data_IF_128198869528
#
_entry.id   IF_128198869528
#
_cell.length_a   1.000
_cell.length_b   1.000
_cell.length_c   1.000
_cell.angle_alpha   90.00
_cell.angle_beta   90.00
_cell.angle_gamma   90.00
#
_symmetry.space_group_name_H-M   'P 1'
#
loop_
_entity.id
_entity.type
_entity.pdbx_description
1 polymer ?
#
# COMPACT_ATOMS: atom_id res chain seq x y z
N UNK A 1 23.97 -66.71 17.06
CA UNK A 1 23.51 -67.20 15.84
C UNK A 1 22.35 -67.12 15.46
N UNK A 2 22.11 -65.88 14.80
CA UNK A 2 21.99 -65.78 13.47
C UNK A 2 21.05 -66.74 12.15
N UNK A 3 20.13 -66.44 11.99
CA UNK A 3 19.30 -66.43 10.59
C UNK A 3 18.77 -67.31 10.38
N UNK A 4 18.14 -68.07 9.34
CA UNK A 4 17.29 -66.88 8.81
C UNK A 4 15.72 -67.12 8.38
N UNK A 5 14.97 -66.40 7.88
CA UNK A 5 13.73 -66.32 6.85
C UNK A 5 14.17 -67.18 5.98
N UNK A 6 13.00 -68.28 5.41
CA UNK A 6 12.19 -68.34 3.82
C UNK A 6 11.04 -69.13 3.56
N UNK A 7 10.56 -67.78 2.95
CA UNK A 7 9.60 -68.22 1.54
C UNK A 7 8.51 -69.70 1.19
N UNK A 8 7.13 -69.37 1.49
CA UNK A 8 6.24 -70.09 1.17
C UNK A 8 5.79 -69.77 -0.14
N UNK A 9 5.72 -70.24 -1.67
CA UNK A 9 4.95 -70.07 -3.06
C UNK A 9 4.32 -71.42 -3.40
N UNK A 10 3.11 -70.98 -4.19
CA UNK A 10 2.80 -72.12 -5.24
C UNK A 10 1.35 -72.48 -4.34
N UNK A 11 0.16 -73.04 -4.81
CA UNK A 11 -0.14 -72.74 -6.74
C UNK A 11 -1.78 -72.97 -6.51
N UNK A 12 -2.42 -72.25 -7.17
CA UNK A 12 -3.62 -72.01 -8.09
C UNK A 12 -4.89 -72.85 -7.95
N UNK A 13 -6.00 -72.42 -7.52
CA UNK A 13 -6.93 -72.98 -8.87
C UNK A 13 -8.28 -71.63 -9.27
N UNK A 14 -8.14 -71.99 -10.44
CA UNK A 14 -9.08 -71.11 -11.06
C UNK A 14 -10.42 -71.22 -11.09
N UNK A 15 -11.60 -69.87 -11.67
CA UNK A 15 -12.41 -69.24 -11.76
C UNK A 15 -12.40 -68.07 -13.18
N UNK A 16 -13.14 -68.39 -14.14
CA UNK A 16 -12.83 -67.69 -15.20
C UNK A 16 -14.33 -66.68 -15.65
N UNK A 17 -14.22 -65.56 -16.36
CA UNK A 17 -14.93 -64.52 -17.06
C UNK A 17 -15.46 -63.59 -16.23
N UNK A 18 -15.16 -62.00 -17.03
CA UNK A 18 -15.31 -61.77 -17.92
C UNK A 18 -15.01 -60.74 -18.85
N UNK A 19 -14.35 -60.36 -19.62
CA UNK A 19 -13.47 -59.55 -20.02
C UNK A 19 -14.73 -58.29 -20.22
N UNK A 20 -13.97 -57.37 -19.69
CA UNK A 20 -14.02 -55.89 -20.57
C UNK A 20 -12.92 -54.84 -20.95
N UNK A 21 -12.41 -54.62 -22.20
CA UNK A 21 -11.12 -53.77 -22.38
C UNK A 21 -11.42 -52.16 -21.17
N UNK A 22 -9.96 -52.00 -20.53
CA UNK A 22 -10.29 -50.75 -19.66
C UNK A 22 -9.67 -49.63 -20.67
N UNK A 23 -10.81 -48.75 -21.75
CA UNK A 23 -9.93 -47.92 -22.14
C UNK A 23 -10.22 -46.27 -21.08
N UNK A 24 -9.12 -46.23 -20.59
CA UNK A 24 -9.00 -44.65 -19.95
C UNK A 24 -9.03 -43.68 -20.34
N UNK A 25 -10.70 -43.30 -20.04
CA UNK A 25 -10.79 -42.03 -20.30
C UNK A 25 -10.58 -41.01 -19.81
N UNK A 26 -9.19 -40.47 -20.14
CA UNK A 26 -8.77 -39.18 -19.28
C UNK A 26 -9.52 -38.33 -18.86
N UNK A 27 -9.98 -38.47 -17.36
CA UNK A 27 -10.82 -37.18 -16.78
C UNK A 27 -10.03 -35.85 -17.57
N UNK A 28 -10.96 -35.10 -17.72
CA UNK A 28 -10.70 -33.68 -18.28
C UNK A 28 -10.90 -32.79 -16.75
N UNK A 29 -9.60 -32.34 -17.09
CA UNK A 29 -9.58 -31.53 -16.05
C UNK A 29 -10.22 -30.05 -15.86
N UNK A 30 -11.22 -29.82 -15.56
CA UNK A 30 -11.89 -28.71 -15.48
C UNK A 30 -11.06 -27.61 -15.09
N UNK A 31 -10.54 -26.67 -16.12
CA UNK A 31 -9.72 -25.70 -15.74
C UNK A 31 -10.77 -24.84 -15.60
N UNK A 32 -10.62 -23.85 -14.50
CA UNK A 32 -11.85 -23.20 -13.77
C UNK A 32 -11.30 -21.88 -14.63
N UNK A 33 -12.59 -21.31 -15.36
CA UNK A 33 -12.32 -19.90 -16.15
C UNK A 33 -11.30 -18.75 -15.95
N UNK A 34 -10.40 -18.43 -16.43
CA UNK A 34 -9.43 -16.82 -15.53
C UNK A 34 -10.80 -16.31 -15.24
N UNK A 35 -10.22 -16.14 -13.92
CA UNK A 35 -10.87 -14.92 -13.21
C UNK A 35 -10.68 -13.45 -14.28
N UNK A 36 -11.42 -12.96 -14.66
CA UNK A 36 -11.47 -11.56 -15.22
C UNK A 36 -11.06 -10.71 -14.13
N UNK A 37 -9.65 -10.43 -14.16
CA UNK A 37 -9.57 -8.97 -13.19
C UNK A 37 -10.06 -8.20 -14.08
N UNK A 38 -10.70 -7.12 -13.43
CA UNK A 38 -11.36 -5.82 -13.74
C UNK A 38 -10.67 -4.89 -13.18
N UNK A 39 -9.76 -5.11 -14.51
CA UNK A 39 -8.95 -3.57 -14.44
C UNK A 39 -9.77 -2.26 -14.85
N UNK A 40 -10.07 -1.91 -13.88
CA UNK A 40 -10.14 -0.62 -13.66
C UNK A 40 -9.36 0.32 -14.42
N UNK A 41 -9.56 0.72 -15.39
CA UNK A 41 -8.94 2.03 -16.72
C UNK A 41 -8.33 2.93 -15.01
N UNK A 42 -7.18 3.27 -15.34
CA UNK A 42 -6.76 4.72 -14.25
C UNK A 42 -7.59 5.95 -14.66
N UNK A 43 -8.24 6.03 -13.55
CA UNK A 43 -8.79 7.45 -13.61
C UNK A 43 -7.57 8.63 -13.42
N UNK A 44 -7.85 9.59 -14.03
CA UNK A 44 -6.54 10.79 -14.02
C UNK A 44 -6.14 10.52 -12.42
N UNK A 45 -4.73 10.78 -12.33
CA UNK A 45 -3.95 10.58 -11.24
C UNK A 45 -4.51 12.01 -10.69
N UNK A 46 -4.80 13.02 -11.18
CA UNK A 46 -4.95 14.37 -11.10
C UNK A 46 -6.67 14.87 -10.71
N UNK A 47 -7.37 13.02 -9.98
CA UNK A 47 -8.32 13.03 -9.64
C UNK A 47 -7.70 13.04 -7.93
N UNK A 48 -6.34 12.99 -7.64
CA UNK A 48 -5.88 12.84 -6.16
C UNK A 48 -5.25 14.19 -5.65
N UNK A 49 -6.33 15.33 -4.76
CA UNK A 49 -5.54 16.17 -4.56
C UNK A 49 -5.77 16.54 -3.04
N UNK A 50 -4.27 15.98 -2.33
CA UNK A 50 -4.31 15.26 -1.00
C UNK A 50 -3.84 16.15 -0.06
N UNK A 51 -3.78 15.95 1.53
CA UNK A 51 -2.86 15.97 2.48
C UNK A 51 -2.11 15.25 2.65
N UNK A 52 -1.22 14.86 3.52
CA UNK A 52 -0.81 13.72 4.47
C UNK A 52 -1.90 13.91 6.58
N UNK A 53 -2.33 13.34 6.39
CA UNK A 53 -2.99 13.69 7.87
C UNK A 53 -2.52 12.66 8.63
N UNK A 54 -1.14 13.08 9.26
CA UNK A 54 0.24 11.81 9.90
C UNK A 54 -0.18 12.01 11.27
N UNK A 55 0.47 11.01 11.92
CA UNK A 55 1.04 11.20 13.43
C UNK A 55 1.70 12.64 13.63
N UNK A 56 1.55 12.95 14.70
CA UNK A 56 2.55 14.42 15.08
C UNK A 56 3.59 14.22 15.32
N UNK A 57 3.95 12.91 15.98
CA UNK A 57 5.72 12.86 15.99
C UNK A 57 6.27 12.43 15.13
N UNK A 58 5.79 11.44 13.96
CA UNK A 58 6.97 11.00 13.10
C UNK A 58 6.05 9.91 11.89
N UNK A 59 7.11 9.39 10.84
CA UNK A 59 6.50 8.78 10.37
C UNK A 59 6.91 7.50 10.52
N UNK A 60 7.20 7.17 12.21
CA UNK A 60 7.31 5.81 12.51
C UNK A 60 7.24 5.73 14.07
N UNK A 61 6.18 4.42 14.30
CA UNK A 61 5.85 4.32 15.77
C UNK A 61 5.70 2.88 15.96
N UNK A 62 6.36 2.28 16.71
CA UNK A 62 6.68 1.07 17.45
C UNK A 62 4.82 0.73 18.01
N UNK A 63 4.31 2.06 18.66
CA UNK A 63 2.84 2.07 19.05
C UNK A 63 2.21 2.25 17.86
N UNK A 64 0.64 2.28 18.22
CA UNK A 64 -0.35 2.90 17.34
C UNK A 64 0.32 4.43 16.42
N UNK A 65 0.39 4.68 15.17
CA UNK A 65 -0.04 6.10 14.56
C UNK A 65 -1.16 6.16 15.00
N UNK A 66 -1.28 8.05 15.41
CA UNK A 66 -2.38 8.07 15.63
C UNK A 66 -2.24 9.61 15.29
N UNK A 67 -2.89 9.86 13.91
CA UNK A 67 -3.62 11.37 12.88
C UNK A 67 -3.73 12.29 14.39
N UNK A 68 -3.17 13.44 13.78
CA UNK A 68 -2.68 14.74 14.79
C UNK A 68 -4.62 15.04 14.55
N UNK A 69 -4.85 15.93 16.03
CA UNK A 69 -6.37 15.35 16.47
C UNK A 69 -7.23 14.34 17.20
N UNK A 70 -6.83 13.65 16.84
CA UNK A 70 -7.04 11.88 17.55
C UNK A 70 -6.19 11.70 18.51
N UNK A 71 -7.39 10.65 19.49
CA UNK A 71 -6.56 10.06 20.51
C UNK A 71 -6.52 8.83 20.60
N UNK A 72 -6.20 7.85 21.07
CA UNK A 72 -6.71 6.00 21.34
C UNK A 72 -7.04 6.41 22.68
N UNK A 73 -7.94 7.19 23.28
CA UNK A 73 -8.40 6.68 24.46
C UNK A 73 -10.10 7.25 23.82
N UNK A 74 -10.20 7.86 22.46
CA UNK A 74 -11.99 8.10 22.18
C UNK A 74 -12.30 6.84 21.76
N UNK A 75 -13.55 6.60 22.05
CA UNK A 75 -14.21 5.65 21.06
C UNK A 75 -14.36 6.30 19.39
N UNK A 76 -15.47 5.24 19.06
CA UNK A 76 -15.63 5.13 17.38
C UNK A 76 -16.30 6.82 17.04
N UNK A 77 -17.07 6.87 17.92
CA UNK A 77 -18.18 8.08 18.07
C UNK A 77 -17.80 9.78 18.07
N UNK A 78 -16.73 9.55 18.99
CA UNK A 78 -15.63 10.49 19.44
C UNK A 78 -14.71 10.41 18.07
N UNK A 79 -14.02 10.04 17.68
CA UNK A 79 -13.11 9.85 16.74
C UNK A 79 -13.76 10.52 15.52
N UNK A 80 -15.03 9.69 15.22
CA UNK A 80 -15.69 10.11 14.08
C UNK A 80 -15.87 11.67 14.10
N UNK A 81 -16.41 12.36 15.41
CA UNK A 81 -16.61 13.46 15.38
C UNK A 81 -15.91 14.51 15.24
N UNK A 82 -14.76 14.45 15.89
CA UNK A 82 -13.39 15.05 15.89
C UNK A 82 -12.85 14.90 14.45
N UNK A 83 -12.95 13.69 13.50
CA UNK A 83 -12.48 14.06 11.96
C UNK A 83 -13.27 14.51 11.31
N UNK A 84 -14.60 14.40 11.61
CA UNK A 84 -15.39 15.26 10.51
C UNK A 84 -15.28 17.16 10.68
N UNK A 85 -14.44 17.59 11.83
CA UNK A 85 -14.71 19.10 12.05
C UNK A 85 -12.64 19.24 10.92
N UNK A 86 -12.23 18.16 10.98
CA UNK A 86 -10.89 18.72 10.28
C UNK A 86 -10.84 18.32 9.25
N UNK A 87 -11.71 16.90 8.68
CA UNK A 87 -11.79 16.93 7.44
C UNK A 87 -13.13 17.97 6.47
N UNK A 88 -13.96 18.31 7.26
CA UNK A 88 -14.71 19.43 7.01
C UNK A 88 -13.32 20.99 6.75
N UNK A 89 -12.80 21.17 7.36
CA UNK A 89 -11.12 21.99 6.92
C UNK A 89 -10.75 21.99 6.24
N UNK A 90 -10.73 20.63 5.93
CA UNK A 90 -9.82 20.21 4.42
C UNK A 90 -10.23 20.49 3.09
N UNK A 91 -11.38 20.10 3.25
CA UNK A 91 -12.64 19.79 2.31
C UNK A 91 -12.77 21.96 1.76
N UNK A 92 -13.00 22.52 2.89
CA UNK A 92 -12.57 24.00 2.62
C UNK A 92 -11.46 24.55 1.94
N UNK A 93 -10.54 23.91 2.27
CA UNK A 93 -8.87 24.44 1.48
C UNK A 93 -8.73 23.58 -0.31
N UNK A 94 -9.86 22.51 -0.45
CA UNK A 94 -10.27 21.97 -1.88
C UNK A 94 -9.15 20.38 -1.75
N UNK A 95 -9.09 20.34 -0.48
CA UNK A 95 -8.67 19.04 -0.31
C UNK A 95 -9.81 17.51 -0.63
N UNK A 96 -9.40 16.45 -1.55
CA UNK A 96 -10.05 15.74 -1.72
C UNK A 96 -10.21 14.24 -1.60
N UNK A 97 -8.85 14.46 -0.71
CA UNK A 97 -7.92 13.22 -0.29
C UNK A 97 -7.15 13.04 0.74
N UNK A 98 -7.46 12.59 2.01
CA UNK A 98 -6.19 12.16 2.99
C UNK A 98 -5.61 11.10 3.04
N UNK A 99 -3.54 10.83 3.06
CA UNK A 99 -3.41 9.77 3.39
C UNK A 99 -3.32 9.70 4.77
N UNK A 100 -3.35 8.32 5.25
CA UNK A 100 -3.60 8.20 6.71
C UNK A 100 -2.98 7.03 6.87
N UNK A 101 -1.76 7.27 8.07
CA UNK A 101 -0.86 6.12 8.06
C UNK A 101 -1.77 4.93 9.07
N UNK A 102 -1.12 3.64 8.85
CA UNK A 102 -1.65 2.42 9.44
C UNK A 102 -0.17 1.68 9.61
N UNK A 103 -0.07 0.77 10.73
CA UNK A 103 0.89 -0.01 11.23
C UNK A 103 -0.07 -1.42 11.80
N UNK A 104 0.68 -2.41 12.08
CA UNK A 104 0.37 -3.47 13.06
C UNK A 104 -0.41 -2.77 14.57
N UNK A 105 0.24 -2.49 15.56
CA UNK A 105 -0.33 -1.82 16.95
C UNK A 105 -1.98 -1.29 16.43
N UNK A 106 -1.81 -0.19 15.41
CA UNK A 106 -2.92 0.64 15.13
C UNK A 106 -4.39 0.17 14.81
N UNK A 107 -4.00 -1.64 13.88
CA UNK A 107 -4.82 -2.09 13.50
C UNK A 107 -5.19 -3.61 14.03
N UNK A 108 -4.54 -4.45 14.45
CA UNK A 108 -4.71 -5.35 15.29
C UNK A 108 -4.83 -5.35 16.84
N UNK A 109 -5.03 -3.99 16.94
CA UNK A 109 -5.25 -3.76 18.58
C UNK A 109 -6.37 -2.87 19.23
N UNK A 110 -6.61 -2.57 19.87
CA UNK A 110 -8.03 -1.57 20.12
C UNK A 110 -8.35 -0.34 19.70
N UNK A 111 -6.93 0.12 19.15
CA UNK A 111 -7.49 1.37 18.31
C UNK A 111 -8.10 1.63 16.81
N UNK A 112 -8.17 0.06 16.40
CA UNK A 112 -8.75 0.01 15.23
C UNK A 112 -10.32 0.14 15.10
N UNK A 113 -10.68 0.28 16.31
CA UNK A 113 -11.97 0.53 16.61
C UNK A 113 -12.62 1.61 16.67
N UNK A 114 -11.83 2.76 17.24
CA UNK A 114 -11.99 4.14 17.61
C UNK A 114 -11.48 4.47 15.80
N UNK A 115 -10.32 4.51 15.55
CA UNK A 115 -9.43 5.08 14.32
C UNK A 115 -10.69 4.65 12.45
N UNK A 116 -11.08 3.89 12.66
CA UNK A 116 -12.27 3.41 11.50
C UNK A 116 -13.57 4.57 11.67
N UNK A 117 -13.49 5.71 12.70
CA UNK A 117 -14.59 6.24 12.81
C UNK A 117 -13.95 7.70 11.99
N UNK A 118 -13.09 7.52 11.80
CA UNK A 118 -12.33 8.59 11.09
C UNK A 118 -11.70 8.32 9.48
N UNK A 119 -11.48 7.51 9.58
CA UNK A 119 -11.70 6.92 8.46
C UNK A 119 -13.16 6.86 7.60
N UNK A 120 -14.10 6.28 8.22
CA UNK A 120 -15.82 5.94 7.99
C UNK A 120 -16.33 7.35 7.05
N UNK A 121 -15.72 8.76 8.07
CA UNK A 121 -16.56 9.87 8.18
C UNK A 121 -15.75 10.71 6.48
N UNK A 122 -14.13 10.29 6.26
CA UNK A 122 -13.08 10.84 5.16
C UNK A 122 -14.66 10.20 3.68
N UNK A 123 -14.58 8.68 3.71
CA UNK A 123 -15.86 8.29 2.93
C UNK A 123 -16.74 8.71 2.73
N UNK A 124 -17.46 9.09 3.88
CA UNK A 124 -18.81 9.80 4.04
C UNK A 124 -18.61 10.98 3.39
N UNK A 125 -17.83 11.37 3.47
CA UNK A 125 -17.84 12.80 3.37
C UNK A 125 -17.12 13.07 1.55
N UNK A 126 -17.07 11.91 1.21
CA UNK A 126 -16.98 11.39 -0.39
C UNK A 126 -15.72 12.15 -0.99
N UNK A 127 -14.46 11.81 0.15
CA UNK A 127 -13.12 11.62 0.13
C UNK A 127 -12.14 10.87 -0.63
N UNK A 128 -11.61 10.49 -1.37
CA UNK A 128 -10.52 9.83 -1.50
C UNK A 128 -9.50 9.36 -0.02
N UNK A 129 -9.40 8.15 0.44
CA UNK A 129 -8.84 7.82 1.71
C UNK A 129 -7.42 6.52 0.99
N UNK A 130 -6.50 6.93 1.24
CA UNK A 130 -5.03 6.61 0.94
C UNK A 130 -4.82 5.70 2.58
N UNK A 131 -4.85 4.40 2.74
CA UNK A 131 -4.17 3.93 3.64
C UNK A 131 -2.91 3.17 3.45
N UNK A 132 -1.95 3.93 4.25
CA UNK A 132 -0.40 3.53 3.94
C UNK A 132 0.06 2.90 5.52
N UNK A 133 0.98 1.81 4.76
CA UNK A 133 2.14 1.17 6.08
C UNK A 133 2.78 2.08 6.22
N UNK A 134 3.11 2.24 7.78
CA UNK A 134 4.40 2.76 7.92
C UNK A 134 5.08 1.49 9.34
N UNK A 135 6.29 2.19 9.31
CA UNK A 135 7.24 0.93 9.76
C UNK A 135 7.67 1.54 11.35
N UNK A 136 8.12 0.69 12.10
CA UNK A 136 8.77 0.85 13.76
C UNK A 136 9.87 1.81 13.76
N UNK A 137 9.25 2.44 14.87
CA UNK A 137 10.74 3.38 15.56
C UNK A 137 12.05 2.45 15.69
N UNK A 138 11.81 1.48 16.52
CA UNK A 138 13.00 0.57 16.62
C UNK A 138 14.25 0.30 15.64
N UNK A 139 13.36 0.02 14.35
CA UNK A 139 14.15 -0.64 13.25
C UNK A 139 14.91 0.22 12.22
N UNK A 140 13.78 1.58 11.56
CA UNK A 140 13.72 2.42 10.72
C UNK A 140 14.84 2.03 9.30
N UNK A 141 14.56 0.82 8.81
CA UNK A 141 15.50 0.30 8.36
C UNK A 141 14.94 0.60 6.75
N UNK A 142 13.57 0.78 6.74
CA UNK A 142 12.98 0.34 5.46
C UNK A 142 12.64 -1.41 4.54
N UNK A 143 12.63 -1.89 5.75
CA UNK A 143 12.26 -3.23 5.86
C UNK A 143 10.96 -3.25 6.53
N UNK A 144 9.80 -4.09 6.10
CA UNK A 144 9.02 -5.00 7.17
C UNK A 144 9.25 -5.67 8.07
N UNK A 145 8.83 -5.27 9.50
CA UNK A 145 9.49 -5.52 10.43
C UNK A 145 9.07 -6.54 10.81
N UNK A 146 7.89 -7.32 10.77
CA UNK A 146 6.81 -8.58 10.53
C UNK A 146 6.21 -9.04 9.92
N UNK A 147 6.53 -9.66 9.05
CA UNK A 147 5.43 -10.00 7.69
C UNK A 147 4.33 -10.76 8.68
N UNK A 148 4.64 -11.65 9.21
CA UNK A 148 3.18 -11.81 10.02
C UNK A 148 1.69 -10.74 10.44
N UNK A 149 2.25 -9.68 10.82
CA UNK A 149 2.08 -8.95 11.37
C UNK A 149 0.91 -8.07 10.30
N UNK A 150 1.91 -7.99 8.91
CA UNK A 150 2.59 -6.98 7.94
C UNK A 150 0.72 -7.70 7.31
N UNK A 151 0.97 -9.23 6.98
CA UNK A 151 -0.39 -9.62 6.27
C UNK A 151 -1.61 -9.39 7.15
N UNK A 152 -1.51 -9.59 8.39
CA UNK A 152 -2.73 -9.93 9.18
C UNK A 152 -3.61 -8.29 9.40
N UNK A 153 -2.51 -7.20 9.30
CA UNK A 153 -2.73 -5.83 9.61
C UNK A 153 -3.61 -5.51 7.87
N UNK A 154 -3.06 -6.12 6.84
CA UNK A 154 -3.52 -6.11 5.15
C UNK A 154 -5.00 -6.72 5.38
N UNK A 155 -4.74 -8.03 5.66
CA UNK A 155 -5.87 -8.57 5.51
C UNK A 155 -7.22 -8.27 6.57
N UNK A 156 -6.75 -7.49 7.35
CA UNK A 156 -7.70 -6.54 8.57
C UNK A 156 -8.49 -5.58 7.60
N UNK A 157 -7.67 -4.70 7.36
CA UNK A 157 -7.79 -3.09 6.13
C UNK A 157 -8.96 -3.80 5.02
N UNK A 158 -8.20 -4.94 3.99
CA UNK A 158 -8.75 -5.50 2.77
C UNK A 158 -10.37 -5.77 2.78
N UNK A 159 -10.42 -6.72 4.52
CA UNK A 159 -11.83 -7.41 4.68
C UNK A 159 -12.99 -6.01 5.06
N UNK A 160 -12.54 -5.18 5.99
CA UNK A 160 -13.04 -3.89 5.91
C UNK A 160 -13.42 -2.89 4.66
N UNK A 161 -12.71 -2.48 4.01
CA UNK A 161 -12.43 -1.60 3.06
C UNK A 161 -12.48 -1.77 1.39
N UNK A 162 -12.28 -3.35 1.47
CA UNK A 162 -11.94 -3.84 -0.08
C UNK A 162 -13.35 -3.29 -1.11
N UNK A 163 -14.99 -3.85 -0.65
CA UNK A 163 -15.35 -2.99 -1.79
C UNK A 163 -16.14 -1.91 -1.15
N UNK A 164 -15.10 -0.51 -0.59
CA UNK A 164 -15.01 0.71 -0.47
C UNK A 164 -14.44 1.55 -1.54
N UNK A 165 -15.47 1.77 -2.69
CA UNK A 165 -14.58 2.49 -3.55
C UNK A 165 -13.15 3.58 -3.48
N UNK A 166 -13.60 4.10 -2.59
CA UNK A 166 -12.91 5.56 -2.41
C UNK A 166 -11.93 5.03 -1.34
N UNK A 167 -11.73 3.77 -1.14
CA UNK A 167 -10.41 3.55 0.03
C UNK A 167 -9.37 3.10 -1.00
N UNK A 168 -7.91 3.24 -0.72
CA UNK A 168 -6.71 2.85 -1.59
C UNK A 168 -5.75 2.59 -0.78
N UNK A 169 -4.93 1.58 -1.29
CA UNK A 169 -3.93 1.01 -0.51
C UNK A 169 -2.75 1.18 -0.57
N UNK A 170 -1.80 1.65 0.16
CA UNK A 170 -0.38 2.10 -0.17
C UNK A 170 0.54 1.17 0.41
N UNK A 171 1.09 0.08 -0.14
CA UNK A 171 1.48 -1.05 0.67
C UNK A 171 2.61 -0.74 1.68
N UNK A 172 3.50 0.41 1.08
CA UNK A 172 4.81 0.34 2.26
C UNK A 172 5.14 2.05 1.89
N UNK A 173 5.35 2.58 2.75
CA UNK A 173 5.83 4.00 2.77
C UNK A 173 7.41 3.62 2.90
N UNK A 174 7.64 4.23 1.56
CA UNK A 174 9.56 4.65 1.84
C UNK A 174 10.37 3.58 2.21
N UNK A 175 10.27 2.60 1.20
CA UNK A 175 10.28 1.10 1.52
C UNK A 175 12.37 0.74 1.10
N UNK A 176 13.19 2.12 1.89
CA UNK A 176 14.52 2.10 1.28
C UNK A 176 15.45 1.11 1.51
N UNK A 177 14.96 0.51 2.97
CA UNK A 177 16.14 -0.83 3.01
C UNK A 177 15.63 -2.01 1.89
N UNK A 178 14.59 -1.97 0.63
CA UNK A 178 14.62 -2.85 -0.26
C UNK A 178 15.49 -2.53 -1.64
N UNK A 179 16.45 -4.11 -1.73
CA UNK A 179 16.51 -3.54 -3.29
C UNK A 179 15.09 -4.01 -4.51
N UNK A 180 15.04 -3.37 -5.24
CA UNK A 180 14.09 -3.42 -6.51
C UNK A 180 13.63 -4.80 -6.38
N UNK A 181 14.02 -5.61 -6.80
CA UNK A 181 13.80 -7.47 -6.66
C UNK A 181 12.73 -7.47 -5.66
N UNK A 182 13.57 -7.24 -4.67
CA UNK A 182 12.86 -7.61 -3.16
C UNK A 182 11.65 -6.68 -2.93
N UNK A 183 11.73 -5.82 -3.43
CA UNK A 183 10.55 -4.82 -3.22
C UNK A 183 9.08 -5.46 -3.99
N UNK A 184 9.97 -5.28 -5.43
CA UNK A 184 9.06 -5.68 -7.00
C UNK A 184 7.98 -7.35 -6.34
N UNK A 185 9.01 -8.16 -5.41
CA UNK A 185 8.68 -9.41 -5.14
C UNK A 185 7.27 -9.55 -3.60
N UNK A 186 7.15 -8.34 -2.49
CA UNK A 186 6.66 -8.32 -1.95
C UNK A 186 5.69 -7.40 -2.32
N UNK A 187 5.72 -6.74 -3.35
CA UNK A 187 4.14 -6.10 -3.60
C UNK A 187 3.67 -7.17 -5.13
N UNK A 188 4.29 -7.63 -5.48
CA UNK A 188 3.32 -8.67 -6.36
C UNK A 188 2.95 -9.89 -5.11
N UNK A 189 3.23 -9.84 -3.84
CA UNK A 189 2.97 -11.02 -3.19
C UNK A 189 2.00 -10.52 -2.20
N UNK A 190 1.79 -8.96 -2.59
CA UNK A 190 0.06 -8.39 -1.86
C UNK A 190 -0.70 -8.45 -2.77
N UNK A 191 -0.15 -8.57 -4.10
CA UNK A 191 -1.34 -8.17 -4.89
C UNK A 191 -1.95 -10.22 -5.21
N UNK A 192 -1.03 -11.14 -4.65
CA UNK A 192 -1.84 -12.01 -4.95
C UNK A 192 -2.32 -12.64 -3.49
N UNK A 193 -1.96 -11.84 -2.23
CA UNK A 193 -2.57 -12.68 -0.88
C UNK A 193 -4.40 -11.40 -0.85
N UNK A 194 -4.50 -10.66 -1.67
CA UNK A 194 -5.50 -9.80 -1.81
C UNK A 194 -6.16 -9.54 -3.13
N UNK A 195 -6.20 -10.71 -3.84
CA UNK A 195 -6.97 -10.60 -5.44
C UNK A 195 -8.40 -10.28 -5.40
N UNK A 196 -9.05 -9.83 -4.77
CA UNK A 196 -10.31 -9.34 -4.63
C UNK A 196 -10.16 -7.68 -4.44
N UNK A 197 -8.94 -7.14 -4.34
CA UNK A 197 -8.82 -5.97 -4.56
C UNK A 197 -8.54 -4.98 -5.94
N UNK A 198 -9.04 -4.28 -6.64
CA UNK A 198 -8.94 -3.99 -8.09
C UNK A 198 -7.25 -3.15 -7.61
N UNK A 199 -6.68 -3.57 -8.47
CA UNK A 199 -5.24 -3.30 -8.20
C UNK A 199 -5.03 -1.75 -8.81
N UNK A 200 -6.53 -1.07 -9.49
CA UNK A 200 -6.22 0.39 -10.06
C UNK A 200 -6.28 1.07 -8.55
N UNK A 201 -6.57 -0.01 -7.19
CA UNK A 201 -6.71 1.04 -5.92
C UNK A 201 -5.56 0.60 -4.98
N UNK A 202 -4.70 0.33 -5.93
CA UNK A 202 -3.25 -0.09 -5.16
C UNK A 202 -1.83 0.71 -5.49
N UNK A 203 -1.31 1.14 -4.79
CA UNK A 203 -0.56 2.19 -4.74
C UNK A 203 0.94 1.47 -4.04
N UNK A 204 1.83 1.58 -5.24
CA UNK A 204 3.48 0.95 -4.78
C UNK A 204 3.91 2.58 -4.94
N UNK A 205 4.76 2.43 -3.77
CA UNK A 205 5.99 3.43 -3.34
C UNK A 205 7.04 3.00 -4.58
N UNK A 206 7.96 3.95 -4.57
CA UNK A 206 9.06 4.09 -5.18
C UNK A 206 10.31 3.13 -4.20
N UNK A 207 11.46 2.66 -5.15
CA UNK A 207 12.45 2.11 -4.16
C UNK A 207 13.23 2.96 -3.88
N UNK A 208 13.88 2.73 -2.65
CA UNK A 208 15.00 3.98 -1.59
C UNK A 208 13.60 4.76 -1.01
N UNK A 209 13.47 5.88 -0.55
CA UNK A 209 12.53 6.77 0.41
C UNK A 209 11.28 7.25 -0.81
N UNK A 210 10.55 6.40 -1.47
CA UNK A 210 9.87 6.18 -2.45
C UNK A 210 10.16 7.36 -3.75
N UNK A 211 11.41 6.95 -4.09
CA UNK A 211 11.98 8.32 -5.05
C UNK A 211 11.90 7.56 -6.61
N UNK A 212 12.09 5.75 -6.38
CA UNK A 212 12.41 5.32 -7.69
C UNK A 212 11.79 4.69 -8.34
N UNK A 213 10.42 5.38 -8.52
CA UNK A 213 9.07 4.73 -9.24
C UNK A 213 9.01 4.29 -10.29
N UNK A 214 10.06 4.99 -11.08
CA UNK A 214 10.47 3.77 -12.48
C UNK A 214 10.69 2.53 -12.31
N UNK A 215 12.01 1.79 -11.59
CA UNK A 215 12.14 0.49 -11.05
C UNK A 215 11.23 -0.35 -10.89
N UNK A 216 10.18 0.22 -10.19
CA UNK A 216 9.03 -0.82 -9.88
C UNK A 216 8.00 -0.53 -11.03
N UNK A 217 7.87 0.55 -11.46
CA UNK A 217 6.83 0.84 -12.68
C UNK A 217 7.22 -0.37 -13.82
N UNK A 218 8.20 -0.35 -13.85
CA UNK A 218 8.93 -1.25 -14.80
C UNK A 218 8.75 -3.14 -14.78
N UNK A 219 8.06 -3.24 -13.26
CA UNK A 219 8.03 -4.82 -13.35
C UNK A 219 6.39 -5.05 -14.09
N UNK A 220 6.19 -5.58 -15.22
CA UNK A 220 5.18 -6.38 -15.62
C UNK A 220 3.92 -6.79 -14.66
N UNK A 221 4.21 -7.32 -13.58
CA UNK A 221 3.33 -8.09 -12.65
C UNK A 221 2.77 -6.65 -11.89
N UNK A 222 3.06 -5.73 -12.13
CA UNK A 222 2.79 -4.80 -10.96
C UNK A 222 2.12 -3.48 -11.90
N UNK A 223 2.08 -3.28 -13.52
CA UNK A 223 1.87 -2.08 -14.87
C UNK A 223 0.32 -2.11 -13.94
N UNK A 224 -0.77 -2.49 -13.50
CA UNK A 224 -2.15 -2.54 -13.32
C UNK A 224 -2.37 -1.52 -11.95
N UNK A 225 -1.32 -1.03 -11.25
CA UNK A 225 -1.33 -0.72 -9.78
C UNK A 225 -0.64 0.86 -10.08
N UNK A 226 -1.39 2.05 -9.36
CA UNK A 226 -1.01 3.14 -9.28
C UNK A 226 1.22 3.17 -8.44
N UNK A 227 1.28 4.38 -8.85
CA UNK A 227 2.77 4.35 -8.02
C UNK A 227 2.79 5.69 -7.16
N UNK A 228 3.28 5.63 -6.14
CA UNK A 228 3.43 6.44 -4.67
C UNK A 228 4.74 7.08 -5.28
N UNK A 229 4.82 8.42 -5.35
CA UNK A 229 6.55 8.94 -5.77
C UNK A 229 6.33 10.30 -4.09
N UNK A 230 7.58 9.91 -3.71
CA UNK A 230 8.05 11.40 -2.73
C UNK A 230 8.60 12.87 -3.64
N UNK A 231 8.81 13.52 -3.24
CA UNK A 231 9.42 13.71 -3.96
C UNK A 231 10.19 15.92 -2.62
N UNK A 232 11.02 15.42 -2.34
CA UNK A 232 11.30 16.34 -1.42
C UNK A 232 13.14 17.01 -1.36
N UNK A 233 13.39 18.18 -1.61
CA UNK A 233 14.78 18.73 -1.42
C UNK A 233 16.09 17.56 -0.49
N UNK A 234 15.37 17.52 0.43
CA UNK A 234 16.23 16.56 1.23
C UNK A 234 17.10 14.95 0.72
N UNK A 235 15.90 14.47 -0.07
CA UNK A 235 16.46 13.19 -0.78
C UNK A 235 17.41 13.46 -2.24
N UNK A 236 17.52 14.91 -2.46
CA UNK A 236 18.44 15.54 -3.37
C UNK A 236 18.77 16.75 -3.01
N UNK A 237 19.88 17.68 -2.46
CA UNK A 237 20.62 18.97 -2.35
C UNK A 237 20.76 19.46 -3.71
N UNK A 238 20.61 18.58 -4.76
CA UNK A 238 20.96 19.32 -6.34
C UNK A 238 19.54 20.48 -7.04
N UNK A 239 18.53 20.20 -6.25
CA UNK A 239 17.22 21.07 -6.73
C UNK A 239 17.12 22.10 -5.87
N UNK A 240 17.79 23.50 -6.63
CA UNK A 240 17.95 24.88 -6.15
C UNK A 240 16.44 25.42 -7.00
N UNK A 241 16.41 25.38 -8.01
CA UNK A 241 15.15 25.84 -8.54
C UNK A 241 14.14 25.17 -8.84
N UNK A 242 12.86 25.87 -9.10
CA UNK A 242 11.43 25.52 -9.47
C UNK A 242 11.67 24.76 -11.04
N UNK A 243 12.61 24.48 -11.96
CA UNK A 243 12.23 24.06 -12.66
C UNK A 243 13.10 22.28 -12.87
N UNK A 244 14.07 22.56 -11.31
CA UNK A 244 14.56 21.23 -11.03
C UNK A 244 13.55 20.57 -10.12
N UNK A 245 12.84 20.77 -9.83
CA UNK A 245 11.20 20.32 -8.78
C UNK A 245 10.85 20.01 -10.41
N UNK A 246 10.22 20.48 -11.34
CA UNK A 246 9.29 19.97 -12.44
C UNK A 246 10.21 19.25 -13.07
N UNK A 247 11.27 19.34 -13.26
CA UNK A 247 11.91 17.85 -14.55
C UNK A 247 12.02 16.40 -13.54
N UNK A 248 12.37 16.90 -11.85
CA UNK A 248 11.93 15.43 -11.48
C UNK A 248 10.51 14.41 -11.46
N UNK A 249 9.62 15.56 -11.34
CA UNK A 249 8.08 14.98 -12.58
C UNK A 249 7.92 14.75 -13.60
N UNK A 250 8.71 15.27 -14.40
CA UNK A 250 8.67 15.30 -16.09
C UNK A 250 9.43 13.66 -16.01
N UNK A 251 10.80 13.92 -15.45
CA UNK A 251 10.97 12.20 -15.58
C UNK A 251 11.09 11.22 -15.24
N UNK A 252 9.29 11.35 -14.54
CA UNK A 252 8.67 10.39 -14.58
C UNK A 252 8.55 8.95 -15.40
N UNK A 253 9.18 7.95 -16.00
CA UNK A 253 8.63 6.90 -17.39
C UNK A 253 7.13 6.62 -17.03
N UNK A 254 6.33 6.92 -16.00
CA UNK A 254 5.02 6.24 -15.32
C UNK A 254 3.93 7.27 -15.52
N UNK A 255 3.87 8.63 -16.08
CA UNK A 255 3.15 9.93 -15.29
C UNK A 255 1.81 9.42 -14.89
N UNK A 256 1.33 8.50 -15.75
CA UNK A 256 -0.33 8.50 -15.93
C UNK A 256 -0.96 7.63 -14.97
N UNK A 257 -0.06 6.99 -14.32
CA UNK A 257 -0.32 6.36 -12.62
C UNK A 257 0.65 6.35 -11.62
N UNK A 258 1.47 7.25 -11.57
CA UNK A 258 1.99 8.23 -10.30
C UNK A 258 0.95 8.89 -9.57
N UNK A 259 1.12 9.02 -8.49
CA UNK A 259 0.56 10.19 -7.34
C UNK A 259 2.29 10.49 -6.84
N UNK A 260 2.15 12.16 -6.91
CA UNK A 260 2.60 12.42 -5.57
C UNK A 260 2.29 12.62 -4.34
N UNK A 261 2.56 11.66 -3.70
CA UNK A 261 2.27 10.86 -2.36
C UNK A 261 2.55 11.98 -1.05
N UNK A 262 4.30 12.28 -1.50
CA UNK A 262 4.75 12.97 -0.27
C UNK A 262 5.37 14.02 -0.95
N UNK A 263 4.93 15.55 -0.86
CA UNK A 263 6.23 16.45 -1.27
C UNK A 263 5.88 17.27 -0.37
N UNK A 264 6.51 19.12 0.19
CA UNK A 264 6.91 19.52 1.16
C UNK A 264 7.37 20.37 1.24
N UNK A 265 7.29 21.57 2.77
CA UNK A 265 8.99 21.88 3.05
C UNK A 265 8.58 21.94 4.99
N UNK A 266 10.19 21.91 5.84
CA UNK A 266 10.32 22.37 7.25
C UNK A 266 9.13 23.56 7.42
N UNK A 267 8.07 24.11 7.57
CA UNK A 267 7.23 24.86 8.06
C UNK A 267 8.07 25.68 9.32
N UNK A 268 8.91 25.23 9.84
CA UNK A 268 9.47 25.38 11.40
C UNK A 268 10.73 26.24 11.71
N UNK A 269 11.19 26.45 10.42
CA UNK A 269 12.50 27.01 10.49
C UNK A 269 12.52 28.17 10.00
N UNK A 270 11.61 28.95 10.14
CA UNK A 270 11.69 30.86 10.37
C UNK A 270 11.44 30.85 8.75
N UNK A 271 11.56 30.30 7.73
CA UNK A 271 11.84 30.79 6.55
C UNK A 271 10.24 31.48 6.03
N UNK A 272 10.73 32.65 5.32
CA UNK A 272 9.74 32.90 4.43
C UNK A 272 8.82 32.52 2.99
N UNK A 273 8.00 31.77 3.35
CA UNK A 273 7.26 31.00 2.52
C UNK A 273 6.82 31.71 1.43
N UNK A 274 6.24 33.19 1.55
CA UNK A 274 5.90 33.82 0.95
C UNK A 274 6.30 35.07 -0.57
N UNK A 275 7.92 35.01 0.31
CA UNK A 275 9.13 35.61 -0.43
C UNK A 275 8.69 35.18 -1.79
N UNK A 276 9.58 36.41 -2.55
CA UNK A 276 10.03 36.17 -4.10
C UNK A 276 10.90 34.60 -4.79
N UNK A 277 10.06 34.03 -5.70
CA UNK A 277 10.78 32.63 -6.12
C UNK A 277 12.14 32.81 -6.26
N UNK A 278 12.88 31.83 -5.41
CA UNK A 278 14.40 31.89 -5.51
C UNK A 278 15.55 32.29 -4.66
N UNK A 279 14.91 33.02 -3.75
CA UNK A 279 15.36 33.42 -2.54
C UNK A 279 16.00 32.15 -1.47
N UNK A 280 14.90 31.12 -0.94
CA UNK A 280 15.26 29.84 -0.88
C UNK A 280 14.84 28.75 -1.08
N UNK A 281 15.53 27.66 -1.74
CA UNK A 281 14.93 26.61 -2.32
C UNK A 281 13.68 25.92 -2.03
N UNK A 282 13.37 26.25 -0.68
CA UNK A 282 12.40 25.65 -0.04
C UNK A 282 11.35 26.71 -0.37
N UNK A 283 11.24 27.40 -0.75
CA UNK A 283 10.25 28.53 -0.98
C UNK A 283 9.69 28.33 -2.47
N UNK A 284 10.06 27.23 -3.20
CA UNK A 284 10.40 27.38 -4.33
C UNK A 284 8.58 26.94 -4.12
N UNK A 285 8.19 25.38 -3.34
CA UNK A 285 7.10 24.39 -3.39
C UNK A 285 5.67 25.25 -3.32
N UNK A 286 5.98 26.43 -2.74
CA UNK A 286 4.70 26.80 -2.11
C UNK A 286 3.75 27.68 -2.98
N UNK A 287 4.18 27.51 -4.46
CA UNK A 287 3.74 28.41 -5.31
C UNK A 287 3.26 27.34 -6.96
N UNK A 288 3.63 25.93 -7.01
CA UNK A 288 3.47 25.50 -7.55
C UNK A 288 1.63 24.54 -7.59
#
# INVERSE_FOLDING_TARGET
MKNPSVVILLLCFFAWSCKKEMNRTLAESTVAPPSVQATLAFTSTAAFKGGNWADPNDNFADGAVVPSGLSTGDDYATTKAKAGNILAYFQQQGINTVRMPVNPPSVLQSWWGAYTGAIDDAVGKGMNVILCYWEGASSRDGIVDNLTDFWNMWQTITNKYGNTANVYFEVFNEPHGYSTANLNNLYAQWLTNYPAIPHGRVLLDGVGYATDVNAVGADSRLNTCLLSYHNYTWFDNNKTTVADWESAIEGLAYPDRTIVTEFGIPMTNGKDYLGAPGSDRESLISRG
#
